data_IF_147766698949
#
_entry.id   IF_147766698949
#
_cell.length_a   1.000
_cell.length_b   1.000
_cell.length_c   1.000
_cell.angle_alpha   90.00
_cell.angle_beta   90.00
_cell.angle_gamma   90.00
#
_symmetry.space_group_name_H-M   'P 1'
#
loop_
_entity.id
_entity.type
_entity.pdbx_description
1 polymer ?
#
# COMPACT_ATOMS: atom_id res chain seq x y z
N UNK A 1 13.75 20.53 -14.72
CA UNK A 1 12.36 19.71 -15.52
C UNK A 1 11.64 20.08 -13.93
N UNK A 2 10.65 20.06 -14.46
CA UNK A 2 9.53 20.03 -12.98
C UNK A 2 9.02 18.29 -13.70
N UNK A 3 9.07 17.97 -12.74
CA UNK A 3 8.17 16.46 -12.95
C UNK A 3 6.81 16.82 -12.61
N UNK A 4 5.65 16.16 -13.46
CA UNK A 4 4.67 16.20 -13.12
C UNK A 4 4.51 14.87 -12.68
N UNK A 5 3.44 14.70 -11.09
CA UNK A 5 3.29 12.94 -10.41
C UNK A 5 1.99 13.18 -10.98
N UNK A 6 1.48 11.79 -11.60
CA UNK A 6 0.26 11.23 -11.87
C UNK A 6 -0.37 10.39 -11.22
N UNK A 7 -1.29 9.81 -10.69
CA UNK A 7 -1.77 8.74 -9.89
C UNK A 7 -2.25 8.18 -11.45
N UNK A 8 -2.26 6.68 -11.68
CA UNK A 8 -2.36 5.91 -12.21
C UNK A 8 -2.85 4.48 -12.47
N UNK A 9 -2.70 4.00 -12.95
CA UNK A 9 -3.89 2.25 -12.84
C UNK A 9 -4.73 1.97 -11.99
N UNK A 10 -5.90 2.88 -12.61
CA UNK A 10 -7.21 3.13 -11.37
C UNK A 10 -7.52 1.67 -12.41
N UNK A 11 -8.51 1.03 -12.09
CA UNK A 11 -9.65 0.12 -12.33
C UNK A 11 -9.55 -1.14 -12.99
N UNK A 12 -7.90 -1.51 -13.39
CA UNK A 12 -7.19 -2.59 -13.49
C UNK A 12 -7.39 -3.24 -12.77
N UNK A 13 -7.79 -3.82 -11.58
CA UNK A 13 -8.04 -4.57 -10.37
C UNK A 13 -9.42 -4.92 -10.77
N UNK A 14 -10.49 -4.42 -11.01
CA UNK A 14 -12.23 -4.20 -11.45
C UNK A 14 -11.83 -5.10 -12.85
N UNK A 15 -11.45 -4.61 -13.67
CA UNK A 15 -11.56 -5.36 -15.25
C UNK A 15 -11.01 -6.68 -15.28
N UNK A 16 -10.00 -7.15 -14.56
CA UNK A 16 -9.43 -8.07 -14.25
C UNK A 16 -10.25 -9.37 -13.55
N UNK A 17 -10.82 -8.65 -12.40
CA UNK A 17 -11.87 -9.87 -11.98
C UNK A 17 -12.88 -9.84 -12.67
N UNK A 18 -13.36 -8.69 -13.94
CA UNK A 18 -14.37 -9.24 -14.57
C UNK A 18 -13.88 -10.30 -15.83
N UNK A 19 -12.60 -10.28 -15.89
CA UNK A 19 -12.00 -10.95 -16.65
C UNK A 19 -11.62 -12.26 -16.58
N UNK A 20 -10.69 -12.56 -15.58
CA UNK A 20 -10.09 -13.87 -15.23
C UNK A 20 -11.23 -14.70 -13.86
N UNK A 21 -12.12 -13.56 -13.58
CA UNK A 21 -12.71 -14.03 -12.19
C UNK A 21 -11.83 -14.35 -11.51
N UNK A 22 -13.29 -14.21 -10.08
CA UNK A 22 -12.65 -14.02 -8.52
C UNK A 22 -10.93 -14.69 -8.21
N UNK A 23 -11.22 -16.36 -8.93
CA UNK A 23 -9.89 -16.91 -8.52
C UNK A 23 -8.93 -16.62 -9.56
N UNK A 24 -8.70 -15.93 -10.72
CA UNK A 24 -7.49 -15.47 -11.60
C UNK A 24 -7.12 -13.85 -10.73
N UNK A 25 -7.93 -13.13 -10.09
CA UNK A 25 -8.05 -11.88 -9.50
C UNK A 25 -7.24 -12.26 -8.69
N UNK A 26 -7.55 -13.13 -7.71
CA UNK A 26 -6.77 -13.86 -6.27
C UNK A 26 -5.61 -14.26 -6.41
N UNK A 27 -5.17 -14.91 -7.19
CA UNK A 27 -3.51 -15.08 -7.94
C UNK A 27 -3.13 -14.35 -8.37
N UNK A 28 -3.22 -13.20 -9.12
CA UNK A 28 -3.14 -12.44 -9.42
C UNK A 28 -2.59 -11.16 -8.58
N UNK A 29 -3.41 -10.70 -7.77
CA UNK A 29 -3.14 -9.69 -6.29
C UNK A 29 -2.25 -10.18 -5.40
N UNK A 30 -2.81 -11.83 -4.97
CA UNK A 30 -1.82 -11.93 -4.19
C UNK A 30 -0.65 -12.38 -4.09
N UNK A 31 0.07 -12.42 -5.50
CA UNK A 31 1.69 -12.08 -5.87
C UNK A 31 2.02 -11.16 -5.93
N UNK A 32 1.68 -9.68 -6.16
CA UNK A 32 2.01 -8.74 -6.29
C UNK A 32 1.83 -7.53 -5.19
N UNK A 33 0.49 -7.64 -4.60
CA UNK A 33 0.11 -6.16 -3.95
C UNK A 33 -0.10 -6.20 -2.57
N UNK A 34 0.19 -7.48 -1.67
CA UNK A 34 -0.52 -7.86 -0.66
C UNK A 34 -0.11 -6.61 0.48
N UNK A 35 1.18 -6.38 0.39
CA UNK A 35 1.75 -5.04 1.14
C UNK A 35 1.39 -3.61 1.34
N UNK A 36 0.22 -3.37 0.10
CA UNK A 36 -0.63 -2.16 0.04
C UNK A 36 -1.74 -2.47 0.53
N UNK A 37 -2.41 -3.88 0.43
CA UNK A 37 -3.81 -3.77 1.11
C UNK A 37 -4.04 -3.35 2.36
N UNK A 38 -5.26 -2.92 2.66
CA UNK A 38 -5.83 -2.62 3.85
C UNK A 38 -6.50 -3.97 4.71
N UNK A 39 -6.65 -3.77 6.36
CA UNK A 39 -6.58 -5.37 6.85
C UNK A 39 -7.97 -5.52 6.56
N UNK A 40 -9.18 -4.80 6.09
CA UNK A 40 -10.28 -5.24 5.55
C UNK A 40 -10.36 -6.08 4.36
N UNK A 41 -9.24 -6.15 3.54
CA UNK A 41 -9.35 -6.48 2.13
C UNK A 41 -9.22 -8.22 2.48
N UNK A 42 -8.26 -8.22 3.66
CA UNK A 42 -7.89 -9.61 4.12
C UNK A 42 -8.66 -10.89 4.61
N UNK A 43 -9.75 -10.51 4.69
CA UNK A 43 -10.68 -10.99 6.00
C UNK A 43 -11.68 -11.99 5.32
N UNK A 44 -12.01 -12.18 4.17
CA UNK A 44 -13.13 -12.39 3.32
C UNK A 44 -12.54 -12.34 1.44
N UNK A 45 -13.08 -13.54 0.81
CA UNK A 45 -12.83 -13.12 -0.81
C UNK A 45 -14.10 -12.18 -0.99
N UNK A 46 -15.25 -11.65 -0.71
CA UNK A 46 -16.09 -11.23 -1.10
C UNK A 46 -16.17 -9.57 -0.69
N UNK A 47 -15.09 -8.88 -0.09
CA UNK A 47 -15.00 -7.39 0.21
C UNK A 47 -14.70 -6.80 -0.92
N UNK A 48 -15.25 -5.75 -1.09
CA UNK A 48 -15.03 -4.78 -2.62
C UNK A 48 -13.51 -3.67 -1.79
N UNK A 49 -12.81 -3.35 -2.72
CA UNK A 49 -12.35 -2.01 -2.30
C UNK A 49 -13.08 -0.74 -2.02
N UNK A 50 -12.72 -0.05 -0.59
CA UNK A 50 -13.44 1.24 -0.56
C UNK A 50 -12.48 2.18 -0.51
N UNK A 51 -13.02 3.41 -0.55
CA UNK A 51 -12.46 4.64 -0.33
C UNK A 51 -11.58 4.70 1.05
N UNK A 52 -11.56 3.76 2.21
CA UNK A 52 -10.74 3.99 3.30
C UNK A 52 -9.15 3.11 2.86
N UNK A 53 -9.77 1.98 1.96
CA UNK A 53 -8.41 0.73 1.58
C UNK A 53 -7.65 1.27 0.88
N UNK A 54 -8.23 2.61 -0.16
CA UNK A 54 -7.35 2.94 -1.33
C UNK A 54 -6.35 4.25 -0.36
N UNK A 55 -7.42 4.67 0.74
CA UNK A 55 -6.16 5.93 1.74
C UNK A 55 -5.21 5.45 2.20
N UNK A 56 -5.61 3.55 2.72
CA UNK A 56 -4.55 2.62 2.90
C UNK A 56 -3.62 2.57 2.39
N UNK A 57 -3.77 2.43 0.75
CA UNK A 57 -3.00 1.97 0.17
C UNK A 57 -1.95 2.98 -0.60
N UNK A 58 -2.40 4.22 -0.76
CA UNK A 58 -1.88 5.45 -0.59
C UNK A 58 -0.43 5.91 0.33
N UNK A 59 -0.81 5.53 1.76
CA UNK A 59 0.14 5.54 3.11
C UNK A 59 0.93 4.92 2.53
N UNK A 60 0.73 3.51 2.10
CA UNK A 60 1.76 2.70 1.66
C UNK A 60 2.85 3.63 0.81
N UNK A 61 2.19 3.86 -0.47
CA UNK A 61 2.92 4.26 -1.73
C UNK A 61 3.99 5.63 -1.06
N UNK A 62 3.16 6.23 0.21
CA UNK A 62 4.01 7.72 -0.03
C UNK A 62 5.14 6.87 0.72
N UNK A 63 5.04 6.01 2.01
CA UNK A 63 6.22 5.55 2.64
C UNK A 63 6.97 4.41 1.61
N UNK A 64 6.71 3.82 0.75
CA UNK A 64 7.81 3.89 -0.37
C UNK A 64 8.12 4.88 -1.05
N UNK A 65 7.61 5.72 -1.96
CA UNK A 65 8.13 7.03 -2.04
C UNK A 65 9.08 8.23 -1.39
N UNK A 66 9.09 7.93 -0.13
CA UNK A 66 9.52 8.48 1.27
C UNK A 66 11.05 7.71 1.33
N UNK A 67 10.85 6.49 1.37
CA UNK A 67 12.05 5.33 1.62
C UNK A 67 12.79 5.53 0.98
N UNK A 68 12.89 5.67 -0.50
CA UNK A 68 13.21 5.41 -1.65
C UNK A 68 13.78 4.44 -1.82
N UNK A 69 13.45 3.04 -0.96
CA UNK A 69 14.75 2.02 -0.97
C UNK A 69 14.09 0.63 -0.95
N UNK A 70 12.62 0.42 -0.10
CA UNK A 70 12.02 -0.89 0.04
C UNK A 70 10.26 -0.39 0.08
N UNK A 71 10.05 -1.58 -0.39
CA UNK A 71 8.17 -1.84 -0.59
C UNK A 71 7.69 -1.77 1.01
N UNK A 72 6.69 -1.38 1.32
CA UNK A 72 6.10 -1.79 2.58
C UNK A 72 6.58 -2.68 3.41
N UNK A 73 6.87 -3.17 4.67
CA UNK A 73 7.26 -3.91 5.46
C UNK A 73 8.18 -4.79 4.75
N UNK A 74 9.19 -3.94 4.02
CA UNK A 74 10.59 -4.80 3.57
C UNK A 74 11.11 -5.69 4.58
N UNK A 75 11.45 -5.38 6.21
CA UNK A 75 11.67 -6.21 6.81
C UNK A 75 11.43 -7.46 7.22
N UNK A 76 10.11 -7.84 6.65
CA UNK A 76 9.41 -9.24 6.79
C UNK A 76 9.87 -9.71 5.03
N UNK A 77 10.47 -10.90 5.18
CA UNK A 77 10.71 -11.62 4.23
C UNK A 77 9.46 -12.65 3.10
N UNK A 78 8.66 -12.91 4.40
CA UNK A 78 7.82 -13.54 3.70
C UNK A 78 6.27 -12.67 3.92
N UNK A 79 5.16 -12.87 2.67
CA UNK A 79 4.13 -11.80 2.28
C UNK A 79 3.34 -12.38 3.65
N UNK A 80 3.12 -14.05 4.10
CA UNK A 80 2.23 -14.46 5.31
C UNK A 80 2.21 -13.64 6.47
N UNK A 81 3.49 -12.99 6.56
CA UNK A 81 4.10 -12.47 8.24
C UNK A 81 3.65 -10.67 7.94
N UNK A 82 3.44 -10.16 6.50
CA UNK A 82 2.89 -8.99 6.37
C UNK A 82 1.63 -8.81 6.53
N UNK A 83 0.28 -9.72 6.29
CA UNK A 83 -0.73 -10.43 6.03
C UNK A 83 -1.20 -9.98 7.74
N UNK A 84 -0.52 -10.95 8.63
CA UNK A 84 -0.61 -11.17 9.90
C UNK A 84 -0.12 -9.61 10.76
N UNK A 85 1.02 -8.87 10.28
CA UNK A 85 1.06 -8.05 10.69
C UNK A 85 -0.20 -6.61 10.21
N UNK A 86 -0.45 -6.57 8.95
CA UNK A 86 -1.71 -5.81 8.47
C UNK A 86 -3.01 -6.09 9.36
N UNK A 87 -2.86 -7.73 9.76
CA UNK A 87 -4.42 -8.15 10.52
C UNK A 87 -4.62 -7.86 11.63
N UNK A 88 -3.15 -7.93 12.45
CA UNK A 88 -3.15 -6.99 13.62
C UNK A 88 -3.01 -5.94 14.16
N UNK A 89 -3.10 -4.96 13.18
CA UNK A 89 -2.91 -3.25 12.82
C UNK A 89 -1.31 -2.99 12.93
N UNK A 90 -0.24 -4.15 12.99
CA UNK A 90 1.26 -3.40 13.10
C UNK A 90 1.51 -2.76 11.87
N UNK A 91 1.76 -1.51 11.78
CA UNK A 91 1.57 -0.69 10.67
C UNK A 91 3.71 -1.22 10.18
N UNK A 92 3.81 -1.03 8.93
CA UNK A 92 5.48 -0.93 8.67
C UNK A 92 6.45 0.13 9.42
N UNK A 93 7.43 -0.17 9.62
CA UNK A 93 8.71 0.71 10.08
C UNK A 93 8.29 2.26 9.96
N UNK A 94 8.31 2.89 10.59
CA UNK A 94 8.61 4.37 10.00
C UNK A 94 9.78 4.82 9.39
N UNK A 95 10.21 5.89 9.00
CA UNK A 95 11.22 6.15 8.50
C UNK A 95 11.84 6.79 9.71
N UNK A 96 12.77 6.60 9.79
CA UNK A 96 13.46 7.46 11.37
C UNK A 96 15.00 8.18 11.12
N UNK A 97 15.74 7.77 9.54
CA UNK A 97 16.48 8.19 9.14
C UNK A 97 16.24 10.00 8.42
N UNK A 98 16.83 10.71 8.56
CA UNK A 98 16.95 12.33 8.31
C UNK A 98 16.30 12.67 6.88
N UNK A 99 17.16 11.53 6.13
CA UNK A 99 17.00 11.82 4.73
C UNK A 99 15.99 10.72 3.87
N UNK A 100 15.37 10.20 4.47
CA UNK A 100 13.79 9.42 4.54
C UNK A 100 13.12 10.25 4.72
N UNK A 101 13.25 10.75 5.78
CA UNK A 101 11.94 12.09 6.30
C UNK A 101 12.17 13.42 5.98
N UNK A 102 12.07 13.70 4.42
CA UNK A 102 11.52 14.71 3.44
C UNK A 102 11.06 16.31 4.66
N UNK A 103 11.63 17.07 4.37
CA UNK A 103 11.42 18.37 5.50
C UNK A 103 9.94 18.30 5.24
N UNK A 104 9.09 18.06 4.23
CA UNK A 104 7.26 18.34 4.37
C UNK A 104 6.90 17.50 5.33
N UNK A 105 7.84 16.52 5.97
CA UNK A 105 6.95 15.37 6.87
C UNK A 105 7.51 15.64 8.48
N UNK A 106 8.11 17.29 8.69
CA UNK A 106 7.76 17.79 9.63
C UNK A 106 6.67 17.91 10.33
N UNK A 107 6.62 18.39 11.67
CA UNK A 107 4.88 18.82 11.64
C UNK A 107 4.93 20.45 11.21
N UNK A 108 5.87 21.51 11.00
CA UNK A 108 6.51 22.76 10.70
C UNK A 108 5.63 23.28 9.54
N UNK A 109 5.14 22.25 8.80
CA UNK A 109 4.42 23.05 7.35
C UNK A 109 3.03 22.62 7.50
N UNK A 110 2.45 22.27 8.15
CA UNK A 110 0.77 22.04 8.93
C UNK A 110 0.41 22.94 9.88
N UNK A 111 0.93 23.72 10.80
CA UNK A 111 1.10 25.10 11.36
C UNK A 111 0.32 25.88 10.48
N UNK A 112 -1.08 25.98 10.51
CA UNK A 112 -1.18 27.41 9.67
C UNK A 112 -2.10 27.84 10.77
#
# INVERSE_FOLDING_TARGET
>A
MQGVVCIGDFGHTQVLDEVLGREGFTAYTGSSNMRWNAPELLGSDDIKPTKASDVFAFGMSILELVTKQAPPYSHRKRDLTVIMDISDGRLPLRPTEPEDVSWWMHDEPWEV
#
